data_IF_040948598034
#
_entry.id   IF_040948598034
#
_cell.length_a   1.000
_cell.length_b   1.000
_cell.length_c   1.000
_cell.angle_alpha   90.00
_cell.angle_beta   90.00
_cell.angle_gamma   90.00
#
_symmetry.space_group_name_H-M   'P 1'
#
loop_
_entity.id
_entity.type
_entity.pdbx_description
1 polymer ?
#
# COMPACT_ATOMS: atom_id res chain seq x y z
N UNK A 1 29.33 37.97 1.11
CA UNK A 1 27.79 37.91 1.94
C UNK A 1 26.78 37.73 1.05
N UNK A 2 26.91 37.20 -0.20
CA UNK A 2 25.86 35.80 -1.01
C UNK A 2 26.28 34.39 -0.18
N UNK A 3 27.44 34.02 -0.13
CA UNK A 3 27.49 33.31 0.88
C UNK A 3 26.97 33.02 2.33
N UNK A 4 26.66 34.15 3.19
CA UNK A 4 25.95 34.23 4.13
C UNK A 4 24.51 34.02 4.54
N UNK A 5 23.84 34.51 3.15
CA UNK A 5 22.66 34.66 2.89
C UNK A 5 22.10 33.36 2.00
N UNK A 6 23.23 32.41 1.15
CA UNK A 6 22.73 31.10 1.30
C UNK A 6 22.85 30.04 2.38
N UNK A 7 23.59 30.31 2.98
CA UNK A 7 24.03 29.19 4.56
C UNK A 7 22.18 29.92 5.07
N UNK A 8 22.19 31.11 5.55
CA UNK A 8 20.91 31.35 5.56
C UNK A 8 19.44 30.83 5.62
N UNK A 9 19.46 30.62 3.99
CA UNK A 9 18.67 30.07 2.82
C UNK A 9 18.35 28.93 3.28
N UNK A 10 19.80 28.01 3.11
CA UNK A 10 20.12 26.70 3.28
C UNK A 10 18.88 26.06 4.71
N UNK A 11 18.95 27.20 5.95
CA UNK A 11 19.13 26.51 7.37
C UNK A 11 16.92 26.74 7.43
N UNK A 12 16.61 27.36 5.81
CA UNK A 12 15.22 27.64 5.88
C UNK A 12 14.16 26.43 5.58
N UNK A 13 14.37 25.56 5.01
CA UNK A 13 13.25 24.73 3.83
C UNK A 13 14.00 23.26 3.08
N UNK A 14 15.45 23.08 3.19
CA UNK A 14 15.72 22.12 2.23
C UNK A 14 16.21 21.24 3.26
N UNK A 15 17.03 21.19 4.41
CA UNK A 15 17.68 20.20 5.11
C UNK A 15 16.96 18.39 5.25
N UNK A 16 15.74 19.16 5.66
CA UNK A 16 15.19 17.97 6.54
C UNK A 16 14.82 16.62 5.28
N UNK A 17 14.87 16.89 3.84
CA UNK A 17 14.62 16.07 2.45
C UNK A 17 15.70 14.92 2.70
N UNK A 18 17.10 15.21 2.89
CA UNK A 18 18.01 13.99 2.87
C UNK A 18 18.29 13.27 4.08
N UNK A 19 17.55 13.71 5.50
CA UNK A 19 17.70 12.98 6.69
C UNK A 19 16.31 11.93 6.81
N UNK A 20 17.22 10.50 7.21
CA UNK A 20 16.26 9.91 6.65
C UNK A 20 15.64 9.16 8.46
N UNK A 21 14.67 8.54 8.51
CA UNK A 21 14.08 8.34 9.82
C UNK A 21 13.30 8.67 10.19
N UNK A 22 12.46 8.20 11.29
CA UNK A 22 11.11 8.72 11.89
C UNK A 22 11.52 9.49 13.35
N UNK A 23 12.98 8.95 14.05
CA UNK A 23 13.19 9.72 15.38
C UNK A 23 14.41 10.45 14.95
N UNK A 24 15.20 10.97 16.08
CA UNK A 24 16.26 11.72 16.60
C UNK A 24 16.20 12.96 15.78
N UNK A 25 17.08 13.13 14.97
CA UNK A 25 17.73 14.40 14.52
C UNK A 25 16.78 15.10 13.55
N UNK A 26 16.06 14.13 12.05
CA UNK A 26 14.83 14.42 11.57
C UNK A 26 13.62 15.21 12.25
N UNK A 27 13.24 14.79 13.37
CA UNK A 27 11.86 14.59 14.14
C UNK A 27 12.05 15.91 14.95
N UNK A 28 13.81 16.45 15.25
CA UNK A 28 13.49 17.35 16.62
C UNK A 28 13.40 18.59 15.75
N UNK A 29 14.83 18.38 14.30
CA UNK A 29 14.81 19.16 13.22
C UNK A 29 13.48 20.11 12.86
N UNK A 30 12.75 18.93 12.21
CA UNK A 30 11.04 19.13 11.89
C UNK A 30 10.24 20.09 12.63
N UNK A 31 10.41 19.52 13.76
CA UNK A 31 9.64 19.96 15.57
C UNK A 31 10.31 21.71 15.68
N UNK A 32 11.16 22.01 16.14
CA UNK A 32 11.86 22.83 16.11
C UNK A 32 11.49 23.70 15.28
N UNK A 33 11.80 23.26 13.82
CA UNK A 33 11.42 24.56 12.65
C UNK A 33 10.07 25.54 12.77
N UNK A 34 9.01 24.19 13.41
CA UNK A 34 7.61 24.75 12.98
C UNK A 34 6.80 25.88 14.19
N UNK A 35 7.63 24.88 15.55
CA UNK A 35 7.99 25.83 16.82
C UNK A 35 8.35 27.63 16.42
N UNK A 36 9.66 27.21 15.90
CA UNK A 36 10.12 28.84 15.49
C UNK A 36 9.45 29.22 14.87
N UNK A 37 8.61 29.20 14.05
CA UNK A 37 7.66 29.66 12.66
C UNK A 37 8.37 29.24 11.23
N UNK A 38 8.58 28.69 10.87
CA UNK A 38 9.26 28.13 9.73
C UNK A 38 8.75 27.40 8.69
N UNK A 39 8.19 27.52 7.90
CA UNK A 39 7.63 26.77 7.18
C UNK A 39 8.53 25.52 7.01
N UNK A 40 8.07 24.30 6.62
CA UNK A 40 8.71 23.06 6.06
C UNK A 40 8.43 22.13 5.15
N UNK A 41 8.85 21.77 4.60
CA UNK A 41 8.97 21.12 3.43
C UNK A 41 9.36 19.62 3.56
N UNK A 42 9.10 18.44 3.33
CA UNK A 42 9.95 17.35 3.96
C UNK A 42 9.08 16.27 2.69
N UNK A 43 9.92 15.58 2.41
CA UNK A 43 9.63 13.97 1.56
C UNK A 43 9.56 12.87 2.55
N UNK A 44 9.86 12.90 3.75
CA UNK A 44 9.83 11.93 4.70
C UNK A 44 8.55 11.48 5.24
N UNK A 45 8.41 10.57 4.34
CA UNK A 45 7.32 9.49 4.76
C UNK A 45 6.71 8.97 5.68
N UNK A 46 8.07 8.19 6.58
CA UNK A 46 8.24 7.97 7.84
C UNK A 46 7.49 8.72 8.80
N UNK A 47 8.25 10.25 9.07
CA UNK A 47 8.03 11.23 10.10
C UNK A 47 6.72 11.29 9.87
N UNK A 48 5.88 11.41 8.46
CA UNK A 48 5.10 12.14 8.93
C UNK A 48 3.75 11.06 9.18
N UNK A 49 3.77 9.42 8.70
CA UNK A 49 3.40 8.62 9.24
C UNK A 49 2.92 8.69 10.98
N UNK A 50 4.69 8.60 11.74
CA UNK A 50 4.48 8.49 12.70
C UNK A 50 4.23 9.67 13.62
N UNK A 51 4.42 10.35 13.11
CA UNK A 51 4.37 11.74 14.11
C UNK A 51 3.27 13.00 13.16
N UNK A 52 3.17 13.27 12.07
CA UNK A 52 2.78 14.27 11.35
C UNK A 52 1.29 14.31 12.15
N UNK A 53 0.29 13.78 12.93
CA UNK A 53 -0.93 14.38 13.91
C UNK A 53 -0.32 15.59 14.73
N UNK A 54 1.25 15.62 15.27
CA UNK A 54 1.65 16.34 16.49
C UNK A 54 2.24 17.21 15.42
N UNK A 55 2.99 17.24 14.71
CA UNK A 55 3.59 18.21 13.70
C UNK A 55 2.90 19.20 13.18
N UNK A 56 1.68 18.37 12.79
CA UNK A 56 0.71 19.18 11.88
C UNK A 56 -0.04 20.33 13.03
N UNK A 57 -0.04 19.63 14.25
CA UNK A 57 -0.59 20.31 15.35
C UNK A 57 0.40 21.78 15.78
N UNK A 58 1.30 21.87 15.69
CA UNK A 58 2.70 22.46 16.42
C UNK A 58 2.51 23.30 14.80
N UNK A 59 1.98 22.92 13.32
CA UNK A 59 1.95 24.02 12.42
C UNK A 59 0.60 24.77 12.73
N UNK A 60 0.14 24.11 12.56
CA UNK A 60 -1.69 24.81 12.90
C UNK A 60 -1.15 25.93 14.16
N UNK A 61 -0.89 25.71 15.33
CA UNK A 61 -0.73 26.45 16.08
C UNK A 61 0.06 27.90 16.02
N UNK A 62 1.33 27.71 15.38
CA UNK A 62 2.45 28.62 14.73
C UNK A 62 1.59 29.52 13.44
N UNK A 63 0.63 29.00 13.00
CA UNK A 63 0.59 29.54 11.42
C UNK A 63 1.05 29.25 10.40
N UNK A 64 2.35 28.15 10.43
CA UNK A 64 2.93 27.73 9.15
C UNK A 64 2.85 26.81 8.37
N UNK A 65 3.41 26.27 6.92
CA UNK A 65 3.18 25.30 6.19
C UNK A 65 3.85 24.45 6.53
N UNK A 66 3.32 23.12 6.91
CA UNK A 66 4.10 21.90 6.75
C UNK A 66 3.45 20.80 5.50
N UNK A 67 4.67 20.86 4.64
CA UNK A 67 3.76 20.56 2.85
C UNK A 67 4.90 19.10 2.75
N UNK A 68 4.47 17.95 1.86
CA UNK A 68 5.08 16.80 1.73
C UNK A 68 4.41 16.07 0.90
N UNK A 69 3.83 17.15 -0.17
CA UNK A 69 3.87 16.21 -1.59
C UNK A 69 4.57 14.97 -1.96
N UNK A 70 6.15 15.47 -1.92
CA UNK A 70 7.22 14.65 -2.37
C UNK A 70 7.11 13.37 -1.57
N UNK A 71 6.83 12.84 -0.61
CA UNK A 71 6.40 12.25 0.58
C UNK A 71 5.64 10.98 -0.06
N UNK A 72 4.73 11.12 -0.74
CA UNK A 72 3.76 9.96 -1.41
C UNK A 72 3.69 10.12 -2.68
N UNK A 73 4.23 8.95 -3.37
CA UNK A 73 4.14 8.57 -5.10
C UNK A 73 4.94 9.50 -5.71
N UNK A 74 6.27 10.04 -4.99
CA UNK A 74 6.69 11.05 -5.63
C UNK A 74 6.68 12.54 -6.26
N UNK A 75 6.71 12.09 -7.71
CA UNK A 75 6.08 12.98 -8.68
C UNK A 75 4.92 13.27 -9.28
N UNK A 76 3.81 12.02 -8.39
CA UNK A 76 2.52 12.56 -8.71
C UNK A 76 1.69 13.10 -7.46
N UNK A 77 0.83 14.23 -8.29
CA UNK A 77 0.31 15.31 -7.22
C UNK A 77 -0.41 15.19 -6.49
N UNK A 78 -0.87 13.94 -6.08
CA UNK A 78 -1.69 13.30 -4.74
C UNK A 78 -1.73 13.87 -3.25
N UNK A 79 -1.02 14.53 -2.91
CA UNK A 79 -1.65 15.09 -1.39
C UNK A 79 -2.21 16.08 -1.72
N UNK A 80 -1.57 17.58 -2.98
CA UNK A 80 -2.52 18.05 -3.51
C UNK A 80 -4.71 18.00 -3.79
N UNK A 81 -4.26 17.20 -4.66
CA UNK A 81 -4.79 16.78 -5.15
C UNK A 81 -6.45 16.18 -4.51
N UNK A 82 -6.22 15.44 -3.29
CA UNK A 82 -6.78 15.12 -2.15
C UNK A 82 -7.28 15.82 -1.37
N UNK A 83 -6.18 16.70 -1.25
CA UNK A 83 -6.04 17.50 -0.05
C UNK A 83 -7.29 18.75 -0.59
N UNK A 84 -7.09 19.52 -1.58
CA UNK A 84 -7.46 20.63 -1.53
C UNK A 84 -9.12 20.47 -2.86
N UNK A 85 -8.99 19.14 -4.16
CA UNK A 85 -9.57 19.02 -5.52
C UNK A 85 -10.73 17.97 -4.97
N UNK A 86 -10.36 17.15 -4.61
CA UNK A 86 -11.19 16.14 -4.22
C UNK A 86 -11.80 15.73 -2.69
N UNK A 87 -11.77 16.89 -2.00
CA UNK A 87 -11.75 17.01 -0.13
C UNK A 87 -13.21 16.76 -0.02
N UNK A 88 -14.21 17.59 -1.39
CA UNK A 88 -15.87 17.79 -1.20
C UNK A 88 -16.47 16.96 -1.84
N UNK A 89 -15.60 16.08 -2.58
CA UNK A 89 -16.33 14.86 -3.65
C UNK A 89 -16.68 13.57 -2.67
N UNK A 90 -16.80 13.49 -1.27
CA UNK A 90 -17.20 12.72 -0.55
C UNK A 90 -16.73 11.08 -0.87
N UNK A 91 -15.29 11.26 -0.85
CA UNK A 91 -14.13 10.29 -1.42
C UNK A 91 -14.85 9.22 -0.50
N UNK A 92 -15.16 7.72 -1.27
CA UNK A 92 -15.47 6.27 -1.15
C UNK A 92 -14.27 5.20 -0.69
N UNK A 93 -13.49 5.21 -1.80
CA UNK A 93 -11.81 4.31 -1.91
C UNK A 93 -10.65 5.24 -2.30
N UNK A 94 -9.71 4.95 -1.50
CA UNK A 94 -8.55 5.14 -1.97
C UNK A 94 -7.40 4.06 -2.66
N UNK A 95 -6.97 3.77 -3.88
CA UNK A 95 -6.37 2.73 -3.63
C UNK A 95 -5.06 2.84 -4.84
N UNK A 96 -3.80 2.47 -4.70
CA UNK A 96 -3.01 2.07 -5.65
C UNK A 96 -1.64 1.29 -5.34
N UNK A 97 -0.59 1.91 -6.45
CA UNK A 97 0.18 0.90 -6.39
C UNK A 97 1.61 1.94 -5.91
N UNK A 98 1.42 1.84 -4.69
CA UNK A 98 2.57 3.22 -3.90
C UNK A 98 4.04 2.61 -3.53
N UNK A 99 4.44 1.41 -4.22
CA UNK A 99 6.15 0.75 -4.14
C UNK A 99 6.48 0.47 -5.66
N UNK A 100 7.66 1.11 -5.76
CA UNK A 100 7.82 0.73 -7.32
C UNK A 100 9.05 -0.60 -7.20
N UNK A 101 9.69 -0.53 -6.38
CA UNK A 101 10.38 -1.72 -6.10
C UNK A 101 9.52 -2.85 -6.22
N UNK A 102 8.54 -3.20 -5.74
CA UNK A 102 7.44 -4.35 -5.41
C UNK A 102 7.05 -4.51 -6.74
N UNK A 103 6.69 -3.38 -7.59
CA UNK A 103 5.86 -3.44 -8.78
C UNK A 103 6.77 -3.94 -9.63
N UNK A 104 8.01 -3.54 -9.76
CA UNK A 104 9.22 -3.76 -10.27
C UNK A 104 9.31 -5.51 -10.44
N UNK A 105 9.53 -5.98 -9.42
CA UNK A 105 9.51 -7.25 -8.91
C UNK A 105 8.12 -8.28 -9.01
N UNK A 106 6.98 -7.87 -8.73
CA UNK A 106 6.23 -8.45 -8.93
C UNK A 106 5.46 -8.36 -11.26
N UNK A 107 5.92 -7.51 -11.50
CA UNK A 107 5.65 -7.68 -13.54
C UNK A 107 6.88 -8.59 -13.73
N UNK A 108 8.55 -8.32 -13.41
CA UNK A 108 9.32 -9.08 -13.88
C UNK A 108 8.67 -10.84 -13.53
N UNK A 109 8.38 -10.98 -12.60
CA UNK A 109 8.15 -12.79 -11.88
C UNK A 109 6.42 -12.91 -13.10
N UNK A 110 5.64 -12.09 -12.57
CA UNK A 110 4.85 -12.38 -13.74
C UNK A 110 5.41 -12.56 -15.28
N UNK A 111 6.50 -11.52 -15.63
CA UNK A 111 6.60 -12.11 -17.34
C UNK A 111 8.00 -13.11 -17.28
N UNK A 112 7.65 -14.33 -16.39
CA UNK A 112 8.74 -15.32 -16.38
C UNK A 112 10.05 -15.07 -16.40
N UNK A 113 10.40 -13.90 -15.68
CA UNK A 113 12.02 -13.57 -15.71
C UNK A 113 12.77 -13.93 -14.47
N UNK A 114 12.35 -14.61 -14.06
CA UNK A 114 12.90 -15.50 -13.11
C UNK A 114 12.17 -15.58 -11.48
N UNK A 115 12.74 -16.22 -10.45
CA UNK A 115 12.26 -16.48 -9.05
C UNK A 115 12.30 -15.03 -8.61
N UNK A 116 11.86 -14.81 -7.13
CA UNK A 116 11.73 -13.76 -6.54
C UNK A 116 13.38 -12.91 -6.10
N UNK A 117 14.35 -13.97 -5.76
CA UNK A 117 15.24 -13.76 -5.61
C UNK A 117 16.09 -13.20 -6.66
N UNK A 118 15.97 -13.90 -7.71
CA UNK A 118 16.88 -13.42 -8.89
C UNK A 118 16.44 -11.92 -9.67
N UNK A 119 14.95 -12.10 -9.36
CA UNK A 119 14.60 -10.41 -9.80
C UNK A 119 14.96 -9.52 -8.72
N UNK A 120 14.70 -9.80 -7.31
CA UNK A 120 15.43 -8.95 -6.01
C UNK A 120 16.64 -8.71 -7.17
N UNK A 121 17.40 -9.88 -6.91
CA UNK A 121 19.12 -8.83 -6.93
C UNK A 121 18.83 -8.31 -8.40
N UNK A 122 18.20 -8.44 -9.77
CA UNK A 122 18.18 -7.37 -10.68
C UNK A 122 17.67 -6.17 -10.21
N UNK A 123 16.57 -6.31 -9.68
CA UNK A 123 16.36 -4.72 -9.20
C UNK A 123 17.48 -4.42 -8.14
N UNK A 124 18.13 -4.90 -7.44
CA UNK A 124 19.41 -4.24 -6.88
C UNK A 124 20.16 -3.67 -7.59
N UNK A 125 21.06 -4.17 -8.48
CA UNK A 125 21.72 -4.20 -9.14
C UNK A 125 21.58 -2.94 -10.79
N UNK A 126 19.95 -2.68 -10.53
CA UNK A 126 19.73 -1.62 -11.14
C UNK A 126 19.29 -0.23 -10.44
N UNK A 127 19.45 -0.57 -9.28
CA UNK A 127 19.42 0.39 -8.02
C UNK A 127 17.73 0.70 -7.61
N UNK A 128 17.07 0.01 -7.92
CA UNK A 128 15.30 0.05 -7.71
C UNK A 128 15.09 -0.38 -6.22
N UNK A 129 16.60 -1.44 -5.92
CA UNK A 129 16.19 -1.76 -4.36
C UNK A 129 17.14 -1.47 -3.57
N UNK A 130 17.42 -1.30 -2.43
CA UNK A 130 18.57 -1.00 -1.19
C UNK A 130 18.84 -2.46 -1.47
N UNK A 131 20.26 -2.39 -0.79
CA UNK A 131 20.70 -3.81 -0.01
C UNK A 131 20.03 -4.54 0.70
N UNK A 132 19.26 -3.50 2.18
CA UNK A 132 18.54 -4.24 2.76
C UNK A 132 16.67 -3.67 2.39
N UNK A 133 16.44 -4.82 1.28
CA UNK A 133 15.15 -4.38 0.38
C UNK A 133 13.25 -4.52 1.33
N UNK A 134 13.63 -4.63 2.79
CA UNK A 134 13.00 -5.42 3.27
C UNK A 134 11.46 -4.15 3.79
N UNK A 135 12.47 -3.03 4.07
CA UNK A 135 10.79 -1.81 4.19
C UNK A 135 9.78 -1.79 3.51
N UNK A 136 10.43 -2.27 1.88
CA UNK A 136 9.97 -2.25 0.55
C UNK A 136 8.76 -3.29 0.09
N UNK A 137 9.91 -4.78 0.44
CA UNK A 137 9.41 -6.00 -0.02
C UNK A 137 8.43 -6.59 0.86
N UNK A 138 8.34 -5.71 2.16
CA UNK A 138 7.33 -6.07 3.32
C UNK A 138 6.32 -5.38 3.47
N UNK A 139 6.19 -4.38 2.60
CA UNK A 139 5.33 -3.44 2.49
C UNK A 139 4.75 -2.04 3.45
N UNK A 140 6.10 -1.94 4.19
CA UNK A 140 5.97 -0.70 5.16
C UNK A 140 5.86 0.62 4.28
N UNK A 141 6.80 0.64 3.24
CA UNK A 141 6.47 2.12 2.70
C UNK A 141 5.32 2.70 2.14
N UNK A 142 4.68 1.33 1.42
CA UNK A 142 3.62 1.84 0.85
C UNK A 142 2.26 2.02 2.50
N UNK A 143 2.57 1.51 3.29
CA UNK A 143 1.79 1.36 4.41
C UNK A 143 2.09 2.81 4.75
N UNK A 144 3.05 3.37 5.19
CA UNK A 144 3.13 4.96 5.16
C UNK A 144 2.36 5.61 4.20
N UNK A 145 2.86 5.52 3.31
CA UNK A 145 1.98 6.23 1.92
C UNK A 145 0.32 6.11 2.16
N UNK A 146 -0.33 5.19 2.13
CA UNK A 146 -1.58 4.97 2.27
C UNK A 146 -2.32 5.08 3.68
N UNK A 147 -1.59 5.48 4.60
CA UNK A 147 -1.99 5.86 5.84
C UNK A 147 -2.06 7.64 5.91
N UNK A 148 -1.68 8.19 5.15
CA UNK A 148 -1.22 9.59 4.68
C UNK A 148 -2.43 10.11 3.79
N UNK A 149 -2.68 9.06 2.85
CA UNK A 149 -4.00 9.24 1.98
C UNK A 149 -5.08 9.18 2.62
N UNK A 150 -5.32 8.13 3.38
CA UNK A 150 -6.44 7.93 4.22
C UNK A 150 -6.42 8.82 5.17
N UNK A 151 -5.79 9.40 5.78
CA UNK A 151 -6.01 10.43 7.11
C UNK A 151 -6.92 11.97 6.10
N UNK A 152 -6.33 11.80 4.79
CA UNK A 152 -6.70 13.31 3.90
C UNK A 152 -8.18 12.80 3.04
N UNK A 153 -7.70 11.83 3.14
CA UNK A 153 -9.16 11.21 1.80
C UNK A 153 -10.65 11.26 3.10
N UNK A 154 -10.30 10.64 4.42
CA UNK A 154 -11.58 10.45 5.13
C UNK A 154 -11.80 11.29 6.32
N UNK A 155 -10.64 11.97 6.47
CA UNK A 155 -10.82 13.19 8.00
C UNK A 155 -10.58 12.57 9.15
N UNK A 156 -9.41 11.41 8.96
CA UNK A 156 -9.46 10.79 10.14
C UNK A 156 -8.10 11.06 10.59
N UNK A 157 -7.43 10.82 11.86
CA UNK A 157 -6.00 10.96 12.66
C UNK A 157 -5.43 9.94 11.75
N UNK A 158 -4.39 10.42 11.39
CA UNK A 158 -2.67 9.37 11.05
C UNK A 158 -2.79 8.60 12.22
N UNK A 159 -3.01 6.75 11.41
CA UNK A 159 -3.11 5.91 12.33
C UNK A 159 -2.60 5.03 12.03
N UNK A 160 -0.89 4.90 11.84
CA UNK A 160 -0.26 3.79 10.78
C UNK A 160 -0.54 2.26 11.67
N UNK A 161 -0.32 2.36 12.79
CA UNK A 161 -0.58 1.08 13.83
C UNK A 161 -2.19 0.29 13.62
N UNK A 162 -2.96 1.08 13.15
CA UNK A 162 -4.17 0.16 12.36
C UNK A 162 -4.07 -0.10 10.95
N UNK A 163 -2.87 -0.15 10.00
CA UNK A 163 -2.86 -0.34 9.11
C UNK A 163 -2.26 -1.59 8.93
N UNK A 164 -3.27 -2.90 8.22
CA UNK A 164 -2.64 -4.04 7.75
C UNK A 164 -1.71 -4.11 6.95
N UNK A 165 -0.43 -4.63 7.15
CA UNK A 165 0.71 -4.76 6.29
C UNK A 165 1.15 -6.23 6.26
N UNK A 166 0.80 -6.67 4.61
CA UNK A 166 1.67 -8.03 4.62
C UNK A 166 2.41 -7.65 3.36
N UNK A 167 4.01 -8.24 2.66
CA UNK A 167 4.47 -7.95 1.89
C UNK A 167 4.63 -8.60 0.86
N UNK A 168 5.56 -8.94 -0.16
CA UNK A 168 5.25 -10.04 -1.42
C UNK A 168 6.21 -10.99 -1.40
N UNK A 169 7.25 -11.18 -0.26
CA UNK A 169 7.90 -12.78 0.12
C UNK A 169 7.82 -13.82 -0.46
N UNK A 170 6.34 -14.02 0.07
CA UNK A 170 5.45 -14.96 0.18
C UNK A 170 5.46 -15.33 -0.90
N UNK A 171 5.14 -14.78 -2.09
CA UNK A 171 4.69 -14.61 -3.61
C UNK A 171 5.76 -15.85 -4.46
N UNK A 172 5.12 -16.26 -4.98
CA UNK A 172 5.80 -17.76 -6.24
C UNK A 172 5.64 -17.56 -7.45
N UNK A 173 6.42 -18.11 -8.20
CA UNK A 173 6.22 -18.22 -9.90
C UNK A 173 4.29 -19.07 -10.10
N UNK A 174 4.34 -19.89 -9.53
CA UNK A 174 3.20 -20.87 -9.40
C UNK A 174 2.25 -19.79 -9.30
N UNK A 175 1.91 -18.98 -8.59
CA UNK A 175 0.67 -18.14 -8.07
C UNK A 175 0.56 -17.20 -9.42
N UNK A 176 1.46 -16.44 -10.12
CA UNK A 176 1.72 -15.92 -11.15
C UNK A 176 0.55 -17.12 -12.44
N UNK A 177 1.39 -18.08 -12.54
CA UNK A 177 0.86 -19.17 -13.33
C UNK A 177 -0.98 -19.06 -13.61
N UNK A 178 -1.08 -19.54 -11.73
CA UNK A 178 -2.57 -19.51 -11.27
C UNK A 178 -3.14 -18.30 -11.46
N UNK A 179 -2.94 -17.40 -11.39
CA UNK A 179 -3.54 -15.87 -11.89
C UNK A 179 -3.90 -15.49 -12.63
N UNK A 180 -2.81 -15.94 -14.12
CA UNK A 180 -3.10 -15.67 -15.55
C UNK A 180 -4.06 -17.10 -15.95
N UNK A 181 -4.12 -18.22 -15.33
CA UNK A 181 -5.56 -18.69 -15.74
C UNK A 181 -6.70 -18.89 -15.57
N UNK A 182 -6.65 -17.90 -14.42
CA UNK A 182 -7.81 -17.37 -13.19
C UNK A 182 -8.32 -15.65 -14.40
N UNK A 183 -7.53 -15.29 -15.35
CA UNK A 183 -7.77 -14.01 -16.07
C UNK A 183 -7.16 -12.98 -14.68
N UNK A 184 -6.38 -13.12 -13.49
CA UNK A 184 -5.77 -12.08 -12.98
C UNK A 184 -4.60 -11.62 -13.02
N UNK A 185 -3.40 -10.51 -12.53
CA UNK A 185 -2.73 -10.30 -12.49
C UNK A 185 -2.16 -10.27 -10.78
N UNK A 186 -0.69 -10.71 -10.39
CA UNK A 186 -0.38 -10.27 -8.67
C UNK A 186 0.00 -8.22 -8.89
N UNK A 187 -0.71 -8.12 -7.80
CA UNK A 187 -0.01 -6.52 -7.49
C UNK A 187 0.14 -6.61 -6.14
N UNK A 188 0.97 -5.55 -5.36
CA UNK A 188 0.73 -5.07 -4.24
C UNK A 188 0.00 -4.06 -4.16
N UNK A 189 -0.77 -4.04 -3.38
CA UNK A 189 -1.85 -2.68 -3.43
C UNK A 189 -2.00 -2.44 -1.82
N UNK A 190 -2.13 -1.10 -1.64
CA UNK A 190 -2.27 -0.52 -0.36
C UNK A 190 -3.69 0.40 -0.87
N UNK A 191 -4.49 0.07 0.25
CA UNK A 191 -6.39 0.03 -0.55
C UNK A 191 -6.25 1.14 1.35
N UNK A 192 -7.54 2.14 1.11
CA UNK A 192 -7.62 2.44 2.27
C UNK A 192 -9.45 2.59 1.42
N UNK A 193 -10.52 2.38 2.60
CA UNK A 193 -11.98 2.79 1.93
C UNK A 193 -12.93 3.12 3.63
N UNK A 194 -13.81 3.79 2.78
CA UNK A 194 -14.61 4.56 4.16
C UNK A 194 -16.03 3.94 4.22
N UNK A 195 -16.63 2.55 4.86
CA UNK A 195 -17.81 2.44 4.85
C UNK A 195 -18.78 2.63 5.91
N UNK A 196 -19.81 3.68 6.34
CA UNK A 196 -20.26 3.94 7.28
C UNK A 196 -19.28 5.20 8.32
N UNK A 197 -19.54 4.38 9.50
CA UNK A 197 -18.52 4.87 10.31
C UNK A 197 -17.32 4.20 10.57
N UNK A 198 -16.88 3.12 9.68
CA UNK A 198 -15.59 2.35 9.54
C UNK A 198 -14.46 2.83 8.95
N UNK A 199 -13.09 2.74 8.84
CA UNK A 199 -11.95 2.94 7.94
C UNK A 199 -11.66 1.57 7.80
N UNK A 200 -11.07 1.41 6.35
CA UNK A 200 -9.87 -0.01 6.55
C UNK A 200 -8.80 0.46 6.37
N UNK A 201 -7.58 0.45 6.30
CA UNK A 201 -6.17 0.24 6.02
C UNK A 201 -5.33 -0.90 5.54
N UNK A 202 -4.90 -0.69 4.43
CA UNK A 202 -4.36 -2.46 3.93
C UNK A 202 -3.13 -2.31 2.98
N UNK A 203 -2.71 -3.06 3.51
CA UNK A 203 -1.23 -2.93 2.11
C UNK A 203 -1.16 -4.44 2.37
N UNK A 204 -1.61 -5.39 1.07
CA UNK A 204 -1.24 -6.40 1.06
C UNK A 204 -0.81 -6.91 -0.89
N UNK A 205 -0.50 -7.96 -1.18
CA UNK A 205 -0.65 -8.64 -2.29
C UNK A 205 -1.92 -9.14 -2.63
N UNK A 206 -2.49 -9.24 -3.95
CA UNK A 206 -3.61 -9.34 -4.12
C UNK A 206 -3.97 -9.91 -5.61
N UNK A 207 -4.88 -10.18 -5.85
CA UNK A 207 -5.36 -10.63 -7.59
C UNK A 207 -5.64 -9.63 -8.13
N UNK A 208 -5.47 -8.94 -8.95
CA UNK A 208 -6.25 -7.83 -9.66
C UNK A 208 -6.84 -8.48 -11.04
N UNK A 209 -8.20 -8.05 -11.40
CA UNK A 209 -8.57 -8.64 -12.99
C UNK A 209 -7.44 -8.05 -13.67
N UNK A 210 -7.11 -8.78 -15.08
CA UNK A 210 -6.40 -8.31 -15.95
C UNK A 210 -6.86 -6.86 -16.62
N UNK A 211 -8.34 -6.87 -16.79
CA UNK A 211 -9.04 -5.57 -18.11
C UNK A 211 -8.72 -4.23 -17.29
N UNK A 212 -8.81 -4.15 -15.56
CA UNK A 212 -8.41 -3.30 -14.84
C UNK A 212 -7.30 -2.16 -15.15
N UNK A 213 -7.46 -1.17 -15.14
CA UNK A 213 -6.51 -0.32 -15.57
C UNK A 213 -5.13 0.16 -14.83
N UNK A 214 -5.40 -0.47 -12.93
CA UNK A 214 -4.46 -0.71 -11.78
C UNK A 214 -3.70 -2.12 -12.75
N UNK A 215 -3.84 -2.61 -13.24
CA UNK A 215 -3.23 -4.07 -13.31
C UNK A 215 -2.33 -4.15 -14.53
N UNK A 216 -2.49 -2.93 -15.39
CA UNK A 216 -1.48 -2.32 -16.52
C UNK A 216 -0.52 -1.56 -16.16
N UNK A 217 -0.44 -1.21 -14.66
CA UNK A 217 0.61 -0.31 -14.51
C UNK A 217 1.77 -1.33 -13.93
N UNK A 218 2.77 -0.88 -14.68
CA UNK A 218 4.41 -1.97 -14.95
C UNK A 218 5.37 -1.14 -14.71
N UNK A 219 6.35 -2.10 -14.38
CA UNK A 219 7.73 -1.70 -13.43
C UNK A 219 7.83 -1.18 -12.84
N UNK A 220 8.91 0.47 -12.54
CA UNK A 220 8.80 0.88 -11.11
C UNK A 220 7.64 2.17 -10.87
N UNK A 221 6.45 1.78 -12.22
CA UNK A 221 5.52 3.18 -12.21
C UNK A 221 4.70 2.48 -11.00
N UNK A 222 4.02 3.87 -10.15
CA UNK A 222 3.27 4.18 -8.79
C UNK A 222 1.94 4.68 -9.90
N UNK A 223 0.85 3.91 -9.06
CA UNK A 223 -0.27 4.52 -9.65
C UNK A 223 -1.40 4.74 -8.58
N UNK A 224 -2.40 5.91 -8.21
CA UNK A 224 -3.20 6.32 -7.14
C UNK A 224 -4.17 6.15 -7.66
N UNK A 225 -5.74 5.75 -7.67
CA UNK A 225 -7.02 5.96 -7.75
C UNK A 225 -7.72 6.24 -6.45
N UNK A 226 -8.49 7.23 -6.84
CA UNK A 226 -9.14 7.94 -6.01
C UNK A 226 -11.15 7.42 -6.91
N UNK A 227 -11.72 6.85 -5.88
CA UNK A 227 -13.16 6.62 -6.04
C UNK A 227 -14.01 7.54 -5.13
N UNK A 228 -14.76 8.84 -6.22
CA UNK A 228 -15.71 9.22 -4.83
C UNK A 228 -17.34 9.37 -5.47
N UNK A 229 -18.46 10.16 -4.64
CA UNK A 229 -18.91 10.04 -5.60
C UNK A 229 -20.02 11.50 -6.59
N UNK A 230 -18.71 12.03 -6.84
CA UNK A 230 -19.26 12.78 -7.79
C UNK A 230 -18.63 12.76 -9.40
N UNK A 231 -17.17 12.17 -9.54
CA UNK A 231 -16.61 12.41 -10.47
C UNK A 231 -16.34 10.89 -11.10
N UNK A 232 -16.46 10.03 -10.18
CA UNK A 232 -16.37 8.35 -9.96
C UNK A 232 -14.65 7.90 -9.84
N UNK A 233 -14.06 7.71 -10.65
CA UNK A 233 -13.12 7.37 -10.62
C UNK A 233 -12.07 7.73 -11.63
N UNK A 234 -10.75 8.41 -10.28
CA UNK A 234 -9.68 9.15 -10.79
C UNK A 234 -8.24 8.57 -10.68
N UNK A 235 -7.39 8.28 -11.72
CA UNK A 235 -6.14 7.28 -11.87
C UNK A 235 -5.38 8.59 -11.88
N UNK A 236 -4.43 8.85 -10.92
CA UNK A 236 -3.13 9.33 -11.29
C UNK A 236 -1.98 8.45 -11.07
N UNK A 237 -1.12 8.20 -12.33
CA UNK A 237 -0.13 7.21 -12.45
C UNK A 237 1.14 8.21 -12.91
N UNK A 238 2.33 7.96 -12.79
CA UNK A 238 3.41 8.29 -12.83
C UNK A 238 4.90 7.50 -11.89
N UNK A 239 6.09 8.17 -11.92
CA UNK A 239 7.46 7.99 -11.28
C UNK A 239 7.02 7.89 -9.60
N UNK A 240 7.05 6.79 -8.98
CA UNK A 240 6.88 6.94 -7.89
C UNK A 240 8.35 7.56 -6.54
N UNK A 241 9.40 7.36 -7.32
CA UNK A 241 10.78 7.73 -6.76
C UNK A 241 11.61 8.60 -7.49
N UNK A 242 12.43 8.99 -7.27
CA UNK A 242 13.56 9.96 -8.16
C UNK A 242 13.85 10.92 -7.65
N UNK A 243 14.99 11.62 -8.42
CA UNK A 243 15.54 12.71 -8.24
C UNK A 243 14.80 13.97 -8.80
N UNK A 244 14.56 13.92 -9.91
CA UNK A 244 13.66 14.57 -11.10
C UNK A 244 12.29 14.86 -10.29
N UNK A 245 11.63 13.66 -10.31
CA UNK A 245 10.12 13.97 -9.89
C UNK A 245 10.03 14.11 -8.38
N UNK A 246 10.57 13.80 -7.48
CA UNK A 246 10.59 13.87 -6.11
C UNK A 246 11.35 15.87 -6.09
N UNK A 247 11.83 16.72 -6.73
CA UNK A 247 12.41 17.81 -6.65
C UNK A 247 11.36 18.72 -7.24
N UNK A 248 10.56 18.04 -8.58
CA UNK A 248 9.18 18.85 -8.62
C UNK A 248 8.31 18.86 -8.04
N UNK A 249 8.02 17.96 -7.10
CA UNK A 249 7.22 18.08 -5.60
C UNK A 249 7.36 18.99 -4.97
N UNK A 250 8.56 19.27 -4.69
CA UNK A 250 9.50 20.00 -3.47
C UNK A 250 9.24 21.55 -3.95
N UNK A 251 10.08 21.38 -5.23
CA UNK A 251 9.36 22.78 -6.25
C UNK A 251 8.35 23.31 -6.11
N UNK A 252 6.88 22.78 -5.96
CA UNK A 252 5.81 22.85 -6.20
C UNK A 252 5.26 23.18 -4.87
N UNK A 253 5.54 22.41 -3.77
CA UNK A 253 5.29 22.96 -2.15
C UNK A 253 6.00 23.94 -1.73
N UNK A 254 7.31 24.29 -2.76
CA UNK A 254 8.14 25.40 -2.36
C UNK A 254 7.20 26.71 -3.09
N UNK A 255 6.77 26.86 -4.19
CA UNK A 255 5.72 27.81 -4.87
C UNK A 255 4.86 28.09 -4.04
N UNK A 256 4.02 27.24 -3.16
CA UNK A 256 2.80 27.40 -2.77
C UNK A 256 2.93 28.52 -1.21
N UNK A 257 4.03 27.87 -0.67
CA UNK A 257 4.86 28.93 0.10
C UNK A 257 5.46 30.53 0.20
N UNK A 258 5.74 30.27 -1.29
CA UNK A 258 6.13 31.73 -1.88
C UNK A 258 5.30 32.72 -2.00
N UNK A 259 3.95 31.78 -2.72
CA UNK A 259 2.47 32.84 -2.71
C UNK A 259 1.84 33.20 -2.00
N UNK A 260 2.53 32.84 -0.65
CA UNK A 260 1.62 33.07 0.95
C UNK A 260 0.38 32.19 0.84
N UNK A 261 0.43 30.92 0.44
CA UNK A 261 -0.43 29.57 0.65
C UNK A 261 -0.35 29.29 2.00
N UNK A 262 -0.88 29.29 3.45
CA UNK A 262 -0.77 28.46 4.30
C UNK A 262 -2.14 27.54 4.06
N UNK A 263 -2.19 26.29 3.92
CA UNK A 263 -2.38 25.19 3.95
C UNK A 263 -2.62 24.12 5.56
N UNK A 264 -3.92 23.53 5.77
CA UNK A 264 -4.06 23.14 6.81
C UNK A 264 -3.40 21.56 6.78
N UNK A 265 -1.98 21.17 7.06
CA UNK A 265 -1.39 20.09 6.57
C UNK A 265 -1.90 18.82 6.63
N UNK A 266 -2.88 18.39 6.96
CA UNK A 266 -3.85 17.07 7.29
C UNK A 266 -5.39 17.80 6.65
N UNK A 267 -5.34 18.55 5.77
CA UNK A 267 -6.48 18.91 5.24
C UNK A 267 -7.43 19.63 6.20
N UNK A 268 -7.79 19.26 7.29
CA UNK A 268 -8.33 20.47 8.10
C UNK A 268 -7.78 20.25 9.26
N UNK A 269 -8.12 21.13 10.32
CA UNK A 269 -7.58 21.24 11.55
C UNK A 269 -7.56 19.67 12.45
N UNK A 270 -6.11 19.50 13.26
CA UNK A 270 -5.85 18.07 14.27
C UNK A 270 -7.13 17.76 14.50
N UNK A 271 -7.31 18.94 15.69
CA UNK A 271 -8.56 18.65 16.73
C UNK A 271 -10.19 18.04 16.16
N UNK A 272 -10.25 18.91 15.02
CA UNK A 272 -11.49 18.50 13.97
C UNK A 272 -11.56 17.40 13.24
N UNK A 273 -10.32 16.30 13.26
CA UNK A 273 -10.16 14.94 12.60
C UNK A 273 -11.51 13.99 13.34
N UNK A 274 -12.26 13.29 12.52
CA UNK A 274 -13.36 12.53 12.88
C UNK A 274 -12.82 11.13 13.49
N UNK A 275 -13.68 10.94 14.62
CA UNK A 275 -12.90 9.69 15.65
C UNK A 275 -13.82 8.73 14.99
N UNK A 276 -13.38 8.02 13.76
CA UNK A 276 -13.89 6.41 13.02
C UNK A 276 -12.74 5.44 13.60
N UNK A 277 -13.75 4.16 13.72
CA UNK A 277 -13.19 2.99 14.02
C UNK A 277 -12.64 2.39 12.72
N UNK A 278 -10.87 1.88 13.07
CA UNK A 278 -10.43 0.91 12.36
C UNK A 278 -10.47 0.13 11.83
N UNK A 279 -10.56 -0.42 11.12
CA UNK A 279 -11.26 -2.20 10.75
C UNK A 279 -10.15 -2.96 10.74
N UNK A 280 -10.28 -3.98 11.74
CA UNK A 280 -9.37 -5.22 11.18
C UNK A 280 -9.56 -5.79 10.06
N UNK A 281 -8.43 -6.48 9.62
CA UNK A 281 -8.37 -7.21 8.26
C UNK A 281 -9.24 -8.67 8.34
N UNK A 282 -9.20 -8.92 9.46
CA UNK A 282 -9.85 -10.50 10.25
C UNK A 282 -11.52 -10.13 9.74
N UNK A 283 -11.91 -9.11 9.92
CA UNK A 283 -13.04 -8.21 9.90
C UNK A 283 -14.03 -8.10 8.47
N UNK A 284 -12.77 -8.37 7.27
CA UNK A 284 -13.01 -7.76 5.99
C UNK A 284 -13.88 -9.43 5.39
N UNK A 285 -13.95 -8.75 4.57
CA UNK A 285 -14.48 -9.94 3.14
C UNK A 285 -14.38 -10.01 2.36
N UNK A 286 -13.50 -11.17 1.34
CA UNK A 286 -12.66 -11.00 0.35
C UNK A 286 -13.48 -12.07 -0.72
N UNK A 287 -12.89 -12.68 -1.84
CA UNK A 287 -13.06 -13.53 -2.49
C UNK A 287 -11.44 -13.89 -2.56
N UNK A 288 -11.41 -15.39 -2.64
CA UNK A 288 -10.04 -15.57 -1.94
C UNK A 288 -9.28 -16.67 -3.21
N UNK A 289 -7.99 -16.49 -3.87
CA UNK A 289 -7.21 -17.36 -4.30
C UNK A 289 -6.69 -18.45 -3.07
N UNK A 290 -6.61 -19.86 -3.26
CA UNK A 290 -6.57 -20.74 -2.28
C UNK A 290 -5.39 -21.87 -3.10
N UNK A 291 -3.92 -22.44 -2.85
CA UNK A 291 -3.53 -22.95 -3.35
C UNK A 291 -3.44 -24.03 -2.05
N UNK A 292 -3.39 -25.49 -2.16
CA UNK A 292 -3.55 -26.58 -1.39
C UNK A 292 -2.26 -27.58 -2.15
N UNK A 293 -1.79 -28.12 -1.48
CA UNK A 293 -1.27 -29.25 -1.67
C UNK A 293 -1.34 -30.56 -1.13
N UNK A 294 -2.29 -31.76 -1.87
CA UNK A 294 -2.71 -32.45 -1.10
C UNK A 294 -2.35 -34.20 -1.48
N UNK A 295 -2.15 -35.35 -1.08
CA UNK A 295 -2.37 -36.23 -1.93
C UNK A 295 -3.61 -36.71 -2.58
N UNK A 296 -2.90 -36.99 -4.02
CA UNK A 296 -3.96 -37.50 -4.91
C UNK A 296 -4.85 -38.91 -4.98
N UNK A 297 -5.43 -39.15 -4.11
CA UNK A 297 -6.15 -40.03 -4.26
C UNK A 297 -7.94 -39.97 -3.71
N UNK A 298 -8.83 -40.93 -3.64
CA UNK A 298 -10.20 -40.67 -3.30
C UNK A 298 -10.55 -39.98 -2.14
N UNK A 299 -11.13 -39.18 -1.66
CA UNK A 299 -11.90 -38.33 -0.28
C UNK A 299 -10.98 -37.29 -0.17
N UNK A 300 -9.87 -37.73 -0.46
CA UNK A 300 -9.13 -35.33 -0.06
C UNK A 300 -10.03 -34.54 -0.25
N UNK A 301 -10.46 -34.39 -1.17
CA UNK A 301 -11.69 -33.28 -2.02
C UNK A 301 -12.49 -33.43 -1.10
N UNK A 302 -13.30 -34.51 -0.72
CA UNK A 302 -14.44 -33.91 0.31
C UNK A 302 -14.15 -33.77 1.74
N UNK A 303 -12.67 -33.91 2.08
CA UNK A 303 -11.99 -33.71 3.52
C UNK A 303 -12.01 -31.86 3.53
N UNK A 304 -11.71 -31.32 2.33
CA UNK A 304 -11.15 -30.00 2.21
C UNK A 304 -12.77 -29.47 2.03
N UNK A 305 -13.33 -29.87 1.38
CA UNK A 305 -14.69 -28.60 0.91
C UNK A 305 -15.21 -28.91 2.46
N UNK A 306 -15.39 -30.29 2.68
CA UNK A 306 -16.42 -30.48 4.47
C UNK A 306 -15.82 -29.09 5.32
N UNK A 307 -14.59 -29.11 5.35
CA UNK A 307 -13.75 -28.34 6.34
C UNK A 307 -14.09 -26.58 5.82
N UNK A 308 -14.05 -26.29 4.35
CA UNK A 308 -14.38 -24.93 3.79
C UNK A 308 -15.87 -24.83 4.35
N UNK A 309 -16.72 -25.65 3.86
CA UNK A 309 -18.69 -25.62 3.95
C UNK A 309 -18.96 -25.47 5.76
N UNK A 310 -17.96 -26.32 6.91
CA UNK A 310 -18.27 -25.87 7.98
C UNK A 310 -18.14 -24.60 8.53
N UNK A 311 -17.79 -23.45 7.49
CA UNK A 311 -16.97 -22.41 7.77
C UNK A 311 -17.73 -21.02 7.04
N UNK A 312 -18.98 -21.33 6.42
CA UNK A 312 -19.52 -20.57 5.13
C UNK A 312 -18.96 -21.03 3.80
N UNK A 313 -18.22 -21.41 3.70
CA UNK A 313 -16.68 -21.15 2.41
C UNK A 313 -17.70 -21.51 1.44
N UNK A 314 -17.83 -21.07 0.54
CA UNK A 314 -18.53 -21.51 -0.83
C UNK A 314 -17.37 -21.68 -2.06
N UNK A 315 -17.17 -21.96 -2.98
CA UNK A 315 -15.86 -22.59 -3.96
C UNK A 315 -16.76 -22.08 -5.10
N UNK A 316 -16.46 -20.75 -5.59
CA UNK A 316 -16.57 -20.18 -7.04
C UNK A 316 -15.52 -21.02 -7.60
N UNK A 317 -14.61 -21.52 -7.99
CA UNK A 317 -13.73 -22.42 -9.03
C UNK A 317 -13.13 -23.08 -8.05
N UNK A 318 -12.58 -24.77 -8.87
CA UNK A 318 -12.14 -25.68 -8.71
C UNK A 318 -11.04 -25.77 -9.85
N UNK A 319 -9.71 -26.00 -9.38
CA UNK A 319 -8.69 -26.98 -10.37
C UNK A 319 -7.78 -27.94 -9.52
N UNK A 320 -7.41 -29.31 -10.05
CA UNK A 320 -6.81 -30.22 -10.00
C UNK A 320 -5.71 -30.36 -10.21
N UNK A 321 -4.49 -30.27 -10.63
CA UNK A 321 -3.59 -30.86 -11.27
C UNK A 321 -2.53 -31.25 -10.58
N UNK A 322 -2.57 -33.16 -11.27
CA UNK A 322 -1.55 -33.76 -10.25
C UNK A 322 0.01 -33.57 -10.68
N UNK A 323 0.62 -33.94 -9.91
CA UNK A 323 2.32 -34.13 -9.46
C UNK A 323 2.40 -35.48 -11.07
N UNK A 324 3.17 -34.96 -12.00
CA UNK A 324 4.16 -35.87 -13.03
C UNK A 324 4.94 -36.74 -11.96
N UNK A 325 5.35 -36.01 -10.53
CA UNK A 325 6.72 -37.09 -10.09
C UNK A 325 6.51 -36.90 -8.83
N UNK A 326 5.21 -37.04 -7.80
CA UNK A 326 4.75 -36.89 -6.62
C UNK A 326 3.69 -37.37 -6.68
N UNK A 327 3.05 -37.99 -5.50
CA UNK A 327 1.89 -38.66 -4.80
C UNK A 327 0.58 -37.63 -4.85
N UNK A 328 0.74 -36.35 -4.69
CA UNK A 328 0.26 -35.37 -4.68
C UNK A 328 -0.05 -34.24 -5.26
N UNK A 329 -1.30 -33.80 -5.71
CA UNK A 329 -1.93 -33.09 -6.39
C UNK A 329 -1.97 -31.81 -6.28
N UNK A 330 -2.11 -30.72 -7.09
CA UNK A 330 -2.08 -29.16 -6.41
C UNK A 330 -3.66 -28.71 -6.82
N UNK A 331 -4.30 -28.84 -5.57
CA UNK A 331 -5.86 -27.99 -5.11
C UNK A 331 -5.85 -26.50 -5.50
N UNK A 332 -6.37 -25.71 -6.35
CA UNK A 332 -6.16 -24.44 -6.44
C UNK A 332 -7.99 -24.46 -6.73
N UNK A 333 -8.15 -23.36 -5.45
CA UNK A 333 -9.86 -23.13 -5.12
C UNK A 333 -9.56 -21.44 -5.53
N UNK A 334 -10.81 -20.91 -6.01
CA UNK A 334 -11.28 -19.34 -6.10
C UNK A 334 -12.34 -20.01 -4.96
N UNK A 335 -12.91 -18.81 -4.11
CA UNK A 335 -13.70 -18.71 -3.02
C UNK A 335 -14.89 -17.33 -3.92
N UNK A 336 -16.17 -17.64 -3.45
CA UNK A 336 -16.49 -16.33 -3.09
C UNK A 336 -16.66 -16.01 -1.92
N UNK A 337 -16.81 -14.57 -1.99
CA UNK A 337 -16.63 -13.48 -1.07
C UNK A 337 -16.91 -14.01 0.60
N UNK A 338 -15.73 -14.22 1.72
CA UNK A 338 -15.80 -14.88 2.56
C UNK A 338 -14.91 -14.20 3.85
N UNK A 339 -15.32 -13.77 5.01
CA UNK A 339 -15.32 -13.23 5.79
C UNK A 339 -13.41 -13.67 6.15
N UNK A 340 -12.38 -12.93 6.34
CA UNK A 340 -10.96 -13.44 6.36
C UNK A 340 -11.20 -14.38 7.72
N UNK A 341 -11.40 -14.12 8.80
CA UNK A 341 -11.27 -14.91 10.27
C UNK A 341 -11.85 -16.22 9.73
N UNK A 342 -13.04 -16.52 8.76
CA UNK A 342 -13.46 -17.90 8.66
C UNK A 342 -12.72 -18.77 8.03
N UNK A 343 -11.76 -17.82 6.41
CA UNK A 343 -10.99 -18.48 5.65
C UNK A 343 -9.62 -19.17 6.59
N UNK A 344 -9.03 -18.34 7.79
CA UNK A 344 -8.22 -18.70 8.29
C UNK A 344 -8.44 -19.71 9.23
N UNK A 345 -9.64 -20.00 10.31
CA UNK A 345 -9.96 -20.57 10.96
C UNK A 345 -9.98 -22.24 9.24
N UNK A 346 -11.00 -22.37 8.39
CA UNK A 346 -10.63 -23.44 7.40
C UNK A 346 -9.20 -23.98 7.44
N UNK A 347 -8.44 -22.58 6.51
CA UNK A 347 -7.57 -23.41 6.53
C UNK A 347 -6.20 -24.15 7.29
N UNK A 348 -6.35 -23.46 8.16
CA UNK A 348 -5.69 -24.06 9.84
C UNK A 348 -6.21 -25.37 9.81
N UNK A 349 -7.51 -25.99 9.91
CA UNK A 349 -8.43 -27.63 9.82
C UNK A 349 -7.25 -28.34 8.63
N UNK A 350 -8.05 -27.13 7.00
CA UNK A 350 -7.19 -28.38 6.50
C UNK A 350 -5.73 -28.26 6.31
N UNK A 351 -4.48 -27.90 7.20
CA UNK A 351 -3.40 -28.21 7.10
C UNK A 351 -2.96 -29.04 8.47
N UNK A 352 -3.92 -29.40 9.16
CA UNK A 352 -4.13 -30.60 10.38
C UNK A 352 -4.54 -31.69 9.82
N UNK A 353 -4.82 -31.64 8.39
CA UNK A 353 -5.30 -33.21 7.49
C UNK A 353 -4.14 -33.75 6.98
N UNK A 354 -4.10 -35.24 7.83
CA UNK A 354 -2.60 -36.00 7.04
C UNK A 354 -2.83 -36.15 5.78
N UNK A 355 -3.27 -36.27 5.03
CA UNK A 355 -3.51 -35.87 3.81
C UNK A 355 -2.81 -35.00 2.67
N UNK A 356 -2.98 -33.56 3.82
CA UNK A 356 -2.56 -32.85 3.18
C UNK A 356 -1.29 -32.13 3.23
N UNK A 357 -0.07 -31.90 2.38
CA UNK A 357 0.87 -30.76 2.77
C UNK A 357 1.09 -30.05 3.58
N UNK A 358 1.77 -29.57 4.69
CA UNK A 358 1.83 -28.82 5.89
C UNK A 358 1.45 -26.83 4.76
N UNK A 359 1.23 -26.92 3.91
CA UNK A 359 1.30 -25.19 2.97
C UNK A 359 -0.13 -25.43 2.10
N UNK A 360 -0.78 -24.40 3.17
CA UNK A 360 -2.18 -24.13 2.62
C UNK A 360 -1.98 -22.15 2.61
N UNK A 361 -1.66 -22.11 0.89
CA UNK A 361 -1.40 -20.49 0.76
C UNK A 361 -2.70 -20.02 0.33
N UNK A 362 -2.89 -18.31 0.52
CA UNK A 362 -4.24 -17.49 0.30
C UNK A 362 -3.31 -16.11 -0.59
N UNK A 363 -4.48 -15.88 -1.31
CA UNK A 363 -4.02 -14.33 -1.92
C UNK A 363 -5.62 -14.04 -1.93
N UNK A 364 -5.80 -12.66 -1.73
CA UNK A 364 -7.17 -12.07 -1.88
C UNK A 364 -7.39 -11.74 -2.73
N UNK A 365 -8.34 -11.49 -3.58
CA UNK A 365 -9.23 -10.73 -4.93
C UNK A 365 -9.51 -10.04 -4.47
N UNK A 366 -9.19 -9.22 -5.44
CA UNK A 366 -9.76 -7.27 -5.54
C UNK A 366 -10.98 -7.74 -6.54
N UNK A 367 -12.15 -7.84 -6.58
CA UNK A 367 -12.63 -8.08 -7.49
C UNK A 367 -13.55 -6.99 -8.22
N UNK A 368 -13.49 -5.62 -7.13
CA UNK A 368 -13.74 -4.39 -7.33
C UNK A 368 -13.07 -3.35 -8.04
N UNK A 369 -12.32 -2.90 -8.48
CA UNK A 369 -11.47 -2.41 -8.90
C UNK A 369 -11.48 -2.46 -10.09
#
# INVERSE_FOLDING_TARGET
DLHLSLRRQRQMCIRDRLIGGSKGIAYNLVKKSLKNKKHVITANKALMALHGNELAKIAEKNNVSLNYEAAIAGGIPIVKAVRENLRFNKIKKIYGILNGTCNYILTKMDRNLGDFKDVLSDAQKKGFAELDPTFDIEGIDAAHKITLLSCLAFDVPISFSSTYIEGISKIDTKDFKYAREFGYVIKLLAVSSKVNNKVEQRVHPCFVKQASDIAKVENELNAVIVEDNVIGKNMFQGPGAGAGPTGASVMSDLMEIVKGTINLPLGSPVNAKKKLIFQKIENLSFPYYVRIVGKDRAGVMAKISRALSKKGISIKSIIQKPSKKTKYAEIILITHKVKESSLKVALNQIKRLPEVAASAKFIRIEDSL
#
